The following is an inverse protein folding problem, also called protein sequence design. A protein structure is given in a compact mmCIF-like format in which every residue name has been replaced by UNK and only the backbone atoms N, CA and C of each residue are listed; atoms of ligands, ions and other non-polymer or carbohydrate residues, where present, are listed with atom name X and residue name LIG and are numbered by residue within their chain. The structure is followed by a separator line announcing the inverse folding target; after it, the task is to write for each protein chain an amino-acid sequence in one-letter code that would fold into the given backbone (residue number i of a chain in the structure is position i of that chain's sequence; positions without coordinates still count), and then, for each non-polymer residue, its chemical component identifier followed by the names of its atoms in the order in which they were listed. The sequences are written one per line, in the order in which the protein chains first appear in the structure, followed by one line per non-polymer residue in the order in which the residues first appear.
data_IF_800895605055
#
_entry.id   IF_800895605055
#
_cell.length_a   1.000
_cell.length_b   1.000
_cell.length_c   1.000
_cell.angle_alpha   90.00
_cell.angle_beta   90.00
_cell.angle_gamma   90.00
#
_symmetry.space_group_name_H-M   'P 1'
#
loop_
_entity.id
_entity.type
_entity.pdbx_description
1 polymer ?
#
# COMPACT_ATOMS: atom_id res chain seq x y z
N UNK A 1 -22.61 -0.16 27.86
CA UNK A 1 -22.23 -0.33 25.85
C UNK A 1 -22.72 -1.34 25.14
N UNK A 2 -22.13 -2.96 25.94
CA UNK A 2 -22.10 -4.11 24.41
C UNK A 2 -23.87 -4.76 24.41
N UNK A 3 -24.57 -4.59 25.99
CA UNK A 3 -26.53 -4.14 25.49
C UNK A 3 -27.08 -3.22 25.14
N UNK A 4 -26.67 -2.57 25.01
CA UNK A 4 -26.87 -0.98 24.62
C UNK A 4 -26.85 -1.32 22.79
N UNK A 5 -25.60 -1.29 22.34
CA UNK A 5 -25.17 -1.92 20.64
C UNK A 5 -25.88 -3.05 20.35
N UNK A 6 -26.13 -4.28 21.29
CA UNK A 6 -26.75 -5.38 20.37
C UNK A 6 -28.48 -4.75 20.77
N UNK A 7 -28.67 -4.32 21.55
CA UNK A 7 -30.49 -3.61 21.29
C UNK A 7 -30.66 -3.03 20.36
N UNK A 8 -30.04 -2.15 20.20
CA UNK A 8 -30.16 -1.10 18.96
C UNK A 8 -29.61 -1.88 17.45
N UNK A 9 -28.93 -2.96 17.51
CA UNK A 9 -28.42 -3.56 16.43
C UNK A 9 -29.67 -4.35 16.21
N UNK A 10 -30.38 -5.24 16.95
CA UNK A 10 -31.29 -5.92 17.20
C UNK A 10 -32.77 -5.21 16.31
N UNK A 11 -33.07 -4.35 17.43
CA UNK A 11 -34.00 -2.93 16.84
C UNK A 11 -34.36 -2.50 15.32
N UNK A 12 -32.68 -1.89 15.18
CA UNK A 12 -32.99 -1.53 13.56
C UNK A 12 -32.18 -2.66 12.23
N UNK A 13 -32.12 -4.35 12.95
CA UNK A 13 -31.96 -4.88 12.13
C UNK A 13 -30.72 -4.78 11.24
N UNK A 14 -29.31 -3.90 11.78
CA UNK A 14 -28.35 -3.91 11.40
C UNK A 14 -27.33 -3.97 12.31
N UNK A 15 -26.09 -4.41 11.67
CA UNK A 15 -24.64 -4.07 12.18
C UNK A 15 -24.67 -2.81 12.98
N UNK A 16 -24.24 -2.86 13.68
CA UNK A 16 -23.58 -1.13 14.70
C UNK A 16 -22.31 -1.37 15.22
N UNK A 17 -21.49 -0.49 15.00
CA UNK A 17 -20.01 -0.82 15.06
C UNK A 17 -19.85 0.78 15.61
N UNK A 18 -18.71 0.90 16.91
CA UNK A 18 -17.64 1.92 17.64
C UNK A 18 -16.76 1.88 17.06
N UNK A 19 -15.51 2.73 16.88
CA UNK A 19 -14.34 2.90 17.05
C UNK A 19 -13.86 3.27 18.37
N UNK A 20 -13.54 3.25 18.82
CA UNK A 20 -13.17 3.53 20.63
C UNK A 20 -11.44 4.00 20.48
N UNK A 21 -11.07 4.71 21.16
CA UNK A 21 -10.03 5.38 21.63
C UNK A 21 -8.89 4.25 22.40
N UNK A 22 -8.10 4.32 23.07
CA UNK A 22 -6.95 3.61 24.20
C UNK A 22 -7.58 4.22 25.40
N UNK A 23 -7.94 5.22 25.30
CA UNK A 23 -8.95 5.23 26.76
C UNK A 23 -9.93 5.66 26.29
N UNK A 24 -10.85 4.61 25.79
CA UNK A 24 -12.51 4.16 25.68
C UNK A 24 -12.83 5.16 25.02
N UNK A 25 -12.40 6.82 24.34
CA UNK A 25 -13.31 7.52 23.64
C UNK A 25 -13.80 7.12 22.51
N UNK A 26 -14.92 7.04 22.19
CA UNK A 26 -15.78 6.70 21.01
C UNK A 26 -15.16 7.88 20.33
N UNK A 27 -14.65 7.58 19.24
CA UNK A 27 -14.30 8.16 17.86
C UNK A 27 -15.71 8.23 16.95
N UNK A 28 -15.81 7.14 16.58
CA UNK A 28 -16.77 7.28 15.34
C UNK A 28 -18.26 5.91 15.70
N UNK A 29 -19.12 6.02 14.90
CA UNK A 29 -20.31 5.66 15.45
C UNK A 29 -20.62 5.14 13.90
N UNK A 30 -20.55 3.75 13.13
CA UNK A 30 -20.83 3.09 11.94
C UNK A 30 -22.04 2.02 12.35
N UNK A 31 -22.92 2.73 10.89
CA UNK A 31 -24.26 1.68 11.28
C UNK A 31 -24.12 0.88 9.86
N UNK A 32 -23.79 -0.14 9.68
CA UNK A 32 -23.62 -1.37 8.91
C UNK A 32 -24.99 -1.55 7.77
N UNK A 33 -24.79 -3.03 7.03
CA UNK A 33 -26.47 -3.61 6.82
C UNK A 33 -26.38 -4.89 7.59
N UNK A 34 -27.28 -5.60 7.30
CA UNK A 34 -27.82 -7.19 7.85
C UNK A 34 -26.39 -7.62 8.13
N UNK A 35 -25.42 -7.66 7.55
CA UNK A 35 -24.28 -9.20 7.30
C UNK A 35 -23.25 -8.57 7.25
N UNK A 36 -22.59 -7.10 6.78
CA UNK A 36 -22.00 -6.15 7.22
C UNK A 36 -21.32 -4.92 7.29
N UNK A 37 -20.31 -4.57 7.57
CA UNK A 37 -19.76 -3.13 8.10
C UNK A 37 -19.27 -2.67 7.20
N UNK A 38 -19.54 -1.56 6.35
CA UNK A 38 -18.34 -0.69 5.45
C UNK A 38 -17.42 0.37 7.00
N UNK A 39 -16.24 0.19 6.99
CA UNK A 39 -15.61 1.06 7.57
C UNK A 39 -15.28 2.20 6.40
N UNK A 40 -15.36 3.29 7.10
CA UNK A 40 -14.97 4.55 6.13
C UNK A 40 -13.59 4.75 6.50
N UNK A 41 -12.71 5.15 4.99
CA UNK A 41 -11.31 5.42 5.33
C UNK A 41 -11.06 6.71 6.77
N UNK A 42 -10.45 5.60 7.33
CA UNK A 42 -9.54 6.46 8.46
C UNK A 42 -8.74 7.44 8.17
N UNK A 43 -8.13 8.55 8.65
CA UNK A 43 -7.23 9.37 7.81
C UNK A 43 -5.86 8.67 8.75
N UNK A 44 -4.98 8.44 7.47
CA UNK A 44 -3.49 7.71 8.07
C UNK A 44 -2.80 7.82 9.22
N UNK A 45 -2.86 7.21 10.02
CA UNK A 45 -2.56 6.61 11.09
C UNK A 45 -1.23 7.57 11.43
N UNK A 46 -1.09 8.68 12.43
CA UNK A 46 0.41 9.40 12.72
C UNK A 46 1.39 8.56 13.55
N UNK A 47 1.03 7.17 13.89
CA UNK A 47 2.10 6.25 14.50
C UNK A 47 2.78 5.97 14.02
N UNK A 48 4.05 6.00 14.75
CA UNK A 48 5.41 5.02 14.60
C UNK A 48 5.09 3.86 13.68
N UNK A 49 6.71 3.77 13.05
CA UNK A 49 6.54 2.49 12.11
C UNK A 49 5.89 1.16 13.58
N UNK A 50 6.47 1.07 14.11
CA UNK A 50 6.49 0.29 15.05
C UNK A 50 4.76 0.06 16.01
N UNK A 51 4.01 0.95 16.10
CA UNK A 51 2.74 1.25 16.66
C UNK A 51 1.37 1.06 16.05
N UNK A 52 0.50 0.29 16.95
CA UNK A 52 -0.80 0.05 15.76
C UNK A 52 -1.22 1.54 16.33
N UNK A 53 -2.88 1.35 15.22
CA UNK A 53 -3.81 2.41 15.36
C UNK A 53 -3.81 3.53 16.43
N UNK A 54 -3.88 2.62 17.31
CA UNK A 54 -4.79 3.65 18.37
C UNK A 54 -6.58 3.31 19.11
N UNK A 55 -6.75 2.63 18.07
CA UNK A 55 -7.92 2.16 17.57
C UNK A 55 -8.51 0.62 18.18
N UNK A 56 -9.72 0.83 18.95
CA UNK A 56 -10.53 -0.90 18.64
C UNK A 56 -11.83 -0.69 17.97
N UNK A 57 -12.03 -1.30 17.48
CA UNK A 57 -13.78 -1.79 16.40
C UNK A 57 -14.18 -2.61 17.54
N UNK A 58 -15.06 -2.06 17.69
CA UNK A 58 -16.08 -2.96 18.68
C UNK A 58 -17.32 -3.09 17.54
N UNK A 59 -17.79 -3.73 17.32
CA UNK A 59 -19.70 -4.02 16.24
C UNK A 59 -20.31 -5.26 16.58
N UNK A 60 -21.16 -5.26 16.51
CA UNK A 60 -22.35 -6.52 16.37
C UNK A 60 -22.67 -7.51 15.22
N UNK A 61 -22.87 -8.55 15.60
CA UNK A 61 -23.24 -9.82 14.51
C UNK A 61 -24.98 -10.19 15.41
N UNK A 62 -25.56 -9.94 13.93
CA UNK A 62 -27.22 -10.41 14.15
C UNK A 62 -27.61 -11.58 14.89
N UNK A 63 -27.07 -12.64 14.22
CA UNK A 63 -27.10 -14.00 13.95
C UNK A 63 -25.72 -14.64 15.02
N UNK A 64 -25.69 -14.53 16.52
CA UNK A 64 -24.68 -15.01 16.83
C UNK A 64 -23.34 -15.66 16.33
N UNK A 65 -23.18 -14.65 14.98
CA UNK A 65 -21.80 -15.44 13.83
C UNK A 65 -20.62 -14.98 14.24
N UNK A 66 -19.54 -16.02 14.29
CA UNK A 66 -18.01 -15.29 14.08
C UNK A 66 -17.85 -13.97 14.02
N UNK A 67 -16.71 -13.78 14.08
CA UNK A 67 -15.81 -13.07 13.30
C UNK A 67 -15.64 -13.44 12.11
N UNK A 68 -15.85 -12.67 10.86
CA UNK A 68 -16.23 -12.96 9.45
C UNK A 68 -14.14 -12.81 8.78
N UNK A 69 -14.10 -13.00 7.64
CA UNK A 69 -13.00 -12.84 7.35
C UNK A 69 -12.42 -12.00 7.10
N UNK A 70 -13.86 -10.88 6.61
CA UNK A 70 -13.59 -9.24 6.32
C UNK A 70 -13.65 -8.61 7.20
N UNK A 71 -13.78 -8.83 8.66
CA UNK A 71 -13.40 -8.34 10.17
C UNK A 71 -11.86 -8.37 10.23
N UNK A 72 -11.57 -9.03 10.09
CA UNK A 72 -10.21 -10.19 10.36
C UNK A 72 -9.05 -9.72 9.54
N UNK A 73 -9.66 -9.16 7.85
CA UNK A 73 -9.21 -8.46 7.25
C UNK A 73 -8.79 -6.80 7.35
N UNK A 74 -9.94 -6.15 8.02
CA UNK A 74 -10.07 -4.58 8.06
C UNK A 74 -9.03 -4.84 9.63
N UNK A 75 -9.17 -5.32 10.49
CA UNK A 75 -8.23 -5.39 11.32
C UNK A 75 -6.82 -5.18 11.01
N UNK A 76 -6.29 -5.67 10.17
CA UNK A 76 -5.18 -5.93 9.38
C UNK A 76 -4.48 -4.65 8.72
N UNK A 77 -5.92 -4.23 7.61
CA UNK A 77 -5.08 -3.21 7.07
C UNK A 77 -5.51 -1.52 7.49
N UNK A 78 -6.49 -1.74 8.57
CA UNK A 78 -6.23 -0.42 9.10
C UNK A 78 -5.23 -0.46 10.32
N UNK A 79 -5.23 -1.75 10.66
CA UNK A 79 -4.15 -1.56 11.86
C UNK A 79 -4.26 -1.59 13.05
N UNK A 80 -5.19 -1.82 13.15
CA UNK A 80 -6.38 -1.61 14.28
C UNK A 80 -5.69 -2.36 15.58
N UNK A 81 -5.75 -2.01 16.95
CA UNK A 81 -5.42 -2.56 17.82
C UNK A 81 -5.77 -4.25 18.46
N UNK A 82 -7.28 -3.54 17.88
CA UNK A 82 -8.28 -5.11 18.32
C UNK A 82 -9.51 -4.90 17.69
N UNK A 83 -10.25 -5.90 17.28
CA UNK A 83 -11.71 -5.99 16.73
C UNK A 83 -12.01 -6.75 17.99
N UNK A 84 -13.32 -6.84 17.97
CA UNK A 84 -14.25 -7.40 18.82
C UNK A 84 -15.42 -7.27 18.30
N UNK A 85 -16.61 -8.65 18.47
CA UNK A 85 -17.94 -8.94 17.82
C UNK A 85 -18.56 -9.26 18.77
N UNK A 86 -19.65 -8.07 19.18
CA UNK A 86 -21.01 -8.94 19.84
C UNK A 86 -21.77 -9.53 19.25
N UNK A 87 -22.00 -11.17 19.78
CA UNK A 87 -22.97 -11.98 19.31
C UNK A 87 -24.08 -11.57 20.27
N UNK A 88 -24.85 -10.94 19.54
CA UNK A 88 -26.61 -10.74 19.35
C UNK A 88 -27.67 -11.89 18.93
N UNK A 89 -28.22 -12.15 20.15
CA UNK A 89 -29.22 -13.35 19.92
C UNK A 89 -30.10 -12.94 19.61
N UNK A 90 -31.81 -14.24 19.27
CA UNK A 90 -32.61 -13.87 18.84
C UNK A 90 -33.83 -13.08 19.65
N UNK A 91 -33.48 -12.61 20.91
CA UNK A 91 -34.08 -11.70 21.88
C UNK A 91 -33.19 -10.17 21.84
N UNK A 92 -32.40 -9.92 20.77
CA UNK A 92 -31.45 -8.85 21.00
C UNK A 92 -30.07 -9.07 22.44
N UNK A 93 -30.05 -9.63 23.05
CA UNK A 93 -29.24 -10.01 23.90
C UNK A 93 -27.90 -10.22 23.77
N UNK A 94 -26.73 -9.53 24.54
CA UNK A 94 -25.39 -9.33 24.00
C UNK A 94 -24.60 -10.55 25.13
N UNK A 95 -24.58 -11.78 24.65
CA UNK A 95 -24.22 -13.14 25.41
C UNK A 95 -22.74 -13.17 25.54
N UNK A 96 -21.87 -13.25 24.05
CA UNK A 96 -20.35 -13.33 24.04
C UNK A 96 -19.90 -11.98 23.38
N UNK A 97 -18.94 -12.06 23.17
CA UNK A 97 -17.66 -10.98 23.05
C UNK A 97 -16.60 -11.82 22.59
N UNK A 98 -16.55 -11.74 21.16
CA UNK A 98 -15.54 -12.43 20.50
C UNK A 98 -14.15 -11.76 19.67
N UNK A 99 -12.95 -11.68 20.55
CA UNK A 99 -12.11 -10.57 19.92
C UNK A 99 -10.60 -11.81 19.48
N UNK A 100 -10.53 -10.39 18.39
CA UNK A 100 -8.99 -10.81 17.56
C UNK A 100 -8.28 -9.57 17.70
N UNK A 101 -6.93 -10.17 17.44
CA UNK A 101 -5.74 -8.89 17.69
C UNK A 101 -4.80 -9.35 16.48
N UNK A 102 -4.13 -8.90 15.82
CA UNK A 102 -3.04 -9.00 15.06
C UNK A 102 -1.96 -9.52 15.89
N UNK A 103 -1.86 -10.78 14.97
CA UNK A 103 -0.30 -11.61 15.56
C UNK A 103 1.19 -11.27 14.57
N UNK A 104 1.49 -10.15 15.82
CA UNK A 104 3.51 -10.46 15.38
C UNK A 104 4.16 -11.59 15.30
N UNK A 105 5.20 -11.97 14.32
CA UNK A 105 5.58 -13.02 13.96
C UNK A 105 4.91 -14.39 13.34
N UNK A 106 3.38 -13.93 12.79
CA UNK A 106 2.70 -15.16 12.34
C UNK A 106 3.98 -16.20 10.98
N UNK A 107 3.99 -17.37 11.59
CA UNK A 107 4.95 -17.71 10.55
C UNK A 107 4.76 -17.64 8.71
N UNK A 108 5.18 -18.41 8.03
CA UNK A 108 4.45 -18.54 6.55
C UNK A 108 3.81 -19.57 6.85
N UNK A 109 2.36 -19.31 6.65
CA UNK A 109 0.99 -20.02 6.41
C UNK A 109 0.13 -20.27 7.62
N UNK A 110 0.41 -19.62 8.95
CA UNK A 110 -0.37 -19.14 10.00
C UNK A 110 -0.78 -18.03 9.86
N UNK A 111 -2.74 -17.76 10.47
CA UNK A 111 -3.07 -16.69 10.26
C UNK A 111 -2.14 -15.21 11.21
N UNK A 112 -2.40 -14.10 10.64
CA UNK A 112 -1.95 -12.99 10.56
C UNK A 112 -2.51 -12.31 11.77
N UNK A 113 -3.44 -13.07 12.58
CA UNK A 113 -4.29 -12.57 13.69
C UNK A 113 -4.32 -14.01 14.41
N UNK A 114 -5.11 -13.24 15.23
CA UNK A 114 -5.21 -14.77 17.12
C UNK A 114 -6.18 -14.11 17.22
N UNK A 115 -7.49 -15.45 16.91
CA UNK A 115 -8.78 -15.49 17.87
C UNK A 115 -8.04 -15.32 19.44
N UNK A 116 -9.10 -14.51 20.47
CA UNK A 116 -8.45 -14.88 21.72
C UNK A 116 -10.29 -15.72 22.41
N UNK A 117 -9.90 -16.83 23.69
CA UNK A 117 -10.84 -17.08 23.82
C UNK A 117 -12.34 -16.61 24.06
N UNK A 118 -13.48 -17.32 23.69
CA UNK A 118 -14.87 -16.62 23.38
C UNK A 118 -15.38 -16.18 25.33
N UNK A 119 -15.41 -14.55 25.54
CA UNK A 119 -15.80 -14.14 27.01
C UNK A 119 -17.30 -13.93 26.90
N UNK A 120 -17.88 -13.98 27.61
CA UNK A 120 -19.37 -13.10 28.57
C UNK A 120 -19.18 -11.98 28.35
N UNK A 121 -20.19 -11.21 27.68
CA UNK A 121 -20.11 -9.51 27.52
C UNK A 121 -20.18 -9.12 28.66
N UNK A 122 -20.63 -9.42 29.95
CA UNK A 122 -20.75 -8.82 31.50
C UNK A 122 -19.70 -8.85 31.70
N UNK A 123 -18.85 -9.71 31.58
CA UNK A 123 -17.82 -9.86 32.74
C UNK A 123 -15.73 -10.21 31.59
N UNK A 124 -16.00 -9.26 30.14
CA UNK A 124 -14.65 -9.74 29.12
C UNK A 124 -13.43 -9.65 29.96
N UNK A 125 -12.67 -11.13 30.16
CA UNK A 125 -11.40 -10.86 31.12
C UNK A 125 -10.32 -10.59 29.93
N UNK A 126 -9.95 -9.42 29.93
CA UNK A 126 -9.29 -8.97 28.73
C UNK A 126 -8.38 -7.29 29.16
N UNK A 127 -7.61 -7.74 29.80
CA UNK A 127 -6.64 -6.37 29.94
C UNK A 127 -5.83 -5.68 28.65
N UNK A 128 -6.72 -4.84 28.41
CA UNK A 128 -6.94 -4.43 27.04
C UNK A 128 -5.32 -3.66 26.58
N UNK A 129 -5.05 -3.02 27.80
CA UNK A 129 -3.56 -1.54 27.67
C UNK A 129 -2.30 -2.67 27.57
N UNK A 130 -2.88 -3.62 28.59
CA UNK A 130 -1.60 -4.79 28.74
C UNK A 130 -1.31 -5.43 27.41
N UNK A 131 -2.20 -6.15 26.63
CA UNK A 131 -2.49 -6.57 25.47
C UNK A 131 -1.85 -5.73 24.34
N UNK A 132 -2.28 -4.65 24.09
CA UNK A 132 -1.50 -3.48 23.03
C UNK A 132 -0.68 -3.49 23.20
N UNK A 133 0.23 -2.91 24.89
CA UNK A 133 1.76 -2.52 24.81
C UNK A 133 2.33 -3.79 24.55
N UNK A 134 1.61 -5.22 24.67
CA UNK A 134 3.19 -6.46 24.19
C UNK A 134 2.50 -6.64 22.80
N UNK A 135 1.81 -6.47 21.93
CA UNK A 135 1.66 -5.86 20.58
C UNK A 135 3.09 -5.23 20.23
N UNK A 136 2.66 -4.38 20.59
CA UNK A 136 3.73 -2.88 20.35
C UNK A 136 5.08 -3.54 20.95
N UNK A 137 5.31 -3.70 21.55
CA UNK A 137 6.96 -4.57 22.05
C UNK A 137 6.91 -4.99 21.15
N UNK A 138 6.46 -6.70 20.97
CA UNK A 138 7.06 -7.45 19.95
C UNK A 138 7.29 -6.93 18.50
N UNK A 139 6.86 -6.06 18.02
CA UNK A 139 6.86 -5.12 16.72
C UNK A 139 7.97 -4.54 16.93
N UNK A 140 8.05 -3.93 18.00
CA UNK A 140 9.10 -2.42 17.89
C UNK A 140 10.76 -3.81 18.02
N UNK A 141 10.51 -5.51 18.63
CA UNK A 141 11.55 -6.01 19.16
C UNK A 141 12.07 -6.26 17.36
N UNK A 142 10.89 -6.83 16.50
CA UNK A 142 11.35 -7.14 15.61
C UNK A 142 11.56 -5.92 14.30
N UNK A 143 11.50 -5.01 15.01
CA UNK A 143 12.00 -3.74 13.59
C UNK A 143 12.97 -3.84 14.54
N UNK A 144 13.76 -3.26 15.76
CA UNK A 144 14.93 -3.30 16.25
C UNK A 144 16.18 -4.05 15.66
N UNK A 145 15.88 -5.69 15.29
CA UNK A 145 16.63 -6.26 15.01
C UNK A 145 16.64 -6.46 13.66
N UNK A 146 16.10 -5.52 12.77
CA UNK A 146 15.85 -5.19 11.17
C UNK A 146 16.77 -4.26 10.96
N UNK A 147 16.50 -3.19 11.97
CA UNK A 147 16.63 -1.72 11.80
C UNK A 147 18.52 -1.33 12.28
N UNK A 148 19.11 -2.08 12.86
CA UNK A 148 20.45 -1.79 13.05
C UNK A 148 21.26 -2.55 12.26
N UNK A 149 20.94 -2.82 10.37
CA UNK A 149 21.80 -3.40 9.54
C UNK A 149 21.79 -2.10 8.35
N UNK A 150 20.52 -1.20 7.98
CA UNK A 150 20.67 -0.59 7.29
C UNK A 150 19.62 0.72 7.15
N UNK A 151 20.37 1.70 6.51
CA UNK A 151 19.58 3.25 6.67
C UNK A 151 19.21 2.78 5.32
N UNK A 152 17.80 3.68 5.66
CA UNK A 152 17.31 3.67 3.92
C UNK A 152 15.86 3.27 3.93
N UNK A 153 14.96 3.78 2.99
CA UNK A 153 12.99 3.15 2.94
C UNK A 153 13.77 1.82 2.53
N UNK A 154 12.30 0.39 3.25
CA UNK A 154 12.20 -0.68 3.24
C UNK A 154 11.31 -0.94 2.12
N UNK A 155 11.63 -1.93 1.58
CA UNK A 155 10.84 -2.49 0.84
C UNK A 155 10.31 -4.51 0.93
N UNK A 156 9.13 -4.38 0.46
CA UNK A 156 8.66 -6.32 0.37
C UNK A 156 8.96 -6.39 -1.35
N UNK A 157 9.56 -7.47 -2.02
CA UNK A 157 9.33 -7.10 -3.51
C UNK A 157 8.26 -8.11 -3.26
N UNK A 158 7.22 -7.91 -4.11
CA UNK A 158 5.85 -9.10 -4.61
C UNK A 158 6.20 -9.38 -6.30
N UNK A 159 6.04 -10.52 -6.78
CA UNK A 159 6.03 -11.14 -7.64
C UNK A 159 4.65 -12.09 -7.87
N UNK A 160 3.61 -11.65 -8.87
CA UNK A 160 2.64 -12.86 -9.23
C UNK A 160 2.97 -13.20 -10.37
N UNK A 161 2.68 -14.64 -10.81
CA UNK A 161 3.09 -15.64 -11.83
C UNK A 161 1.93 -16.38 -12.05
N UNK A 162 1.90 -16.67 -12.91
CA UNK A 162 0.73 -18.04 -13.48
C UNK A 162 1.84 -18.78 -14.36
N UNK A 163 3.14 -18.43 -14.32
CA UNK A 163 3.60 -19.57 -15.01
C UNK A 163 5.01 -20.39 -14.18
N UNK A 164 5.90 -20.72 -14.45
CA UNK A 164 6.93 -21.38 -13.53
C UNK A 164 7.65 -20.34 -12.73
N UNK A 165 7.84 -21.12 -11.64
CA UNK A 165 8.67 -20.21 -10.17
C UNK A 165 10.28 -19.54 -10.81
N UNK A 166 10.76 -20.57 -11.16
CA UNK A 166 12.40 -19.99 -11.80
C UNK A 166 11.97 -18.99 -12.04
N UNK A 167 11.43 -18.49 -13.09
CA UNK A 167 11.26 -17.42 -14.20
C UNK A 167 11.12 -16.11 -13.16
N UNK A 168 9.99 -16.31 -12.01
CA UNK A 168 9.73 -15.09 -11.14
C UNK A 168 10.86 -14.70 -9.96
N UNK A 169 11.83 -16.11 -9.72
CA UNK A 169 12.55 -15.82 -9.14
C UNK A 169 13.83 -15.25 -9.74
N UNK A 170 14.27 -15.17 -10.94
CA UNK A 170 14.85 -14.72 -11.97
C UNK A 170 14.28 -12.96 -12.09
N UNK A 171 13.04 -12.85 -12.26
CA UNK A 171 12.64 -11.89 -12.14
C UNK A 171 12.81 -11.40 -10.79
N UNK A 172 12.64 -11.43 -9.93
CA UNK A 172 12.71 -11.08 -8.32
C UNK A 172 13.90 -10.71 -8.11
N UNK A 173 15.01 -11.08 -8.90
CA UNK A 173 16.43 -11.33 -8.44
C UNK A 173 17.00 -9.87 -9.42
N UNK A 174 16.06 -9.92 -10.45
CA UNK A 174 16.73 -8.30 -11.06
C UNK A 174 15.96 -7.22 -10.45
N UNK A 175 14.45 -7.34 -9.76
CA UNK A 175 14.09 -6.57 -9.12
C UNK A 175 14.50 -5.94 -8.25
N UNK A 176 15.21 -6.72 -7.49
CA UNK A 176 16.06 -6.56 -5.87
C UNK A 176 17.47 -5.60 -6.63
N UNK A 177 17.94 -5.75 -7.31
CA UNK A 177 18.76 -5.14 -7.84
C UNK A 177 18.55 -3.72 -8.53
N UNK A 178 17.47 -3.47 -8.96
CA UNK A 178 16.50 -2.47 -9.28
C UNK A 178 16.81 -1.74 -7.77
N UNK A 179 15.74 -2.15 -6.81
CA UNK A 179 15.53 -1.35 -5.56
C UNK A 179 16.76 -1.21 -4.89
N UNK A 180 18.03 -2.07 -5.03
CA UNK A 180 19.36 -1.49 -4.48
C UNK A 180 19.69 -0.22 -5.15
N UNK A 181 19.76 -0.53 -6.44
CA UNK A 181 20.26 0.76 -7.35
C UNK A 181 19.52 1.97 -7.05
N UNK A 182 17.91 1.83 -6.17
CA UNK A 182 17.67 3.66 -6.09
C UNK A 182 18.00 3.82 -4.80
N UNK A 183 18.28 2.77 -3.60
CA UNK A 183 18.72 3.01 -2.55
C UNK A 183 17.71 2.32 -1.77
N UNK A 184 16.62 1.33 -2.27
CA UNK A 184 15.94 0.87 -1.19
C UNK A 184 16.36 -0.26 -0.91
N UNK A 185 16.37 -0.66 0.82
CA UNK A 185 16.61 -1.81 1.43
C UNK A 185 15.31 -3.19 1.04
N UNK A 186 15.67 -4.42 0.30
CA UNK A 186 14.65 -5.13 0.39
C UNK A 186 14.96 -5.94 1.87
N UNK A 187 13.83 -6.17 2.28
CA UNK A 187 13.31 -6.77 3.78
C UNK A 187 13.03 -8.36 3.09
N UNK A 188 12.29 -8.83 2.42
CA UNK A 188 11.61 -9.82 2.31
C UNK A 188 11.15 -9.78 0.87
N UNK A 189 11.19 -11.22 -0.31
CA UNK A 189 10.61 -11.55 -1.58
C UNK A 189 9.60 -12.59 -1.34
N UNK A 190 8.17 -12.25 -1.91
CA UNK A 190 7.28 -12.69 -1.87
C UNK A 190 6.67 -12.89 -3.21
N UNK A 191 6.83 -14.62 -3.36
CA UNK A 191 6.25 -14.76 -4.89
C UNK A 191 5.30 -15.73 -4.94
N UNK A 192 3.66 -15.27 -5.20
CA UNK A 192 2.65 -15.86 -5.49
C UNK A 192 2.51 -16.32 -6.67
N UNK A 193 2.07 -17.99 -6.69
CA UNK A 193 1.90 -18.77 -7.58
C UNK A 193 -0.22 -18.58 -7.94
N UNK A 194 -0.52 -18.82 -8.77
CA UNK A 194 -2.49 -18.51 -8.67
C UNK A 194 -2.29 -18.23 -10.31
N UNK A 195 -3.84 -19.75 -10.47
CA UNK A 195 -3.91 -19.47 -11.75
C UNK A 195 -4.85 -18.09 -13.08
N UNK A 196 -4.93 -17.28 -11.82
CA UNK A 196 -5.09 -15.89 -12.99
C UNK A 196 -5.13 -14.82 -11.96
N UNK A 197 -4.65 -14.05 -12.36
CA UNK A 197 -4.44 -12.39 -11.08
C UNK A 197 -5.84 -12.02 -11.00
N UNK A 198 -5.87 -11.70 -9.36
CA UNK A 198 -6.71 -10.64 -8.75
C UNK A 198 -6.97 -9.41 -9.76
N UNK A 199 -7.86 -9.31 -10.45
CA UNK A 199 -7.89 -7.71 -11.46
C UNK A 199 -8.24 -6.98 -10.50
N UNK A 200 -8.83 -6.93 -8.78
CA UNK A 200 -8.36 -6.16 -8.09
C UNK A 200 -7.51 -5.59 -7.34
N UNK A 201 -6.53 -7.05 -7.00
CA UNK A 201 -5.13 -6.52 -6.10
C UNK A 201 -4.29 -6.99 -7.14
N UNK A 202 -4.10 -7.49 -7.98
CA UNK A 202 -2.95 -8.71 -8.02
C UNK A 202 -3.19 -9.93 -7.79
N UNK A 203 -2.99 -9.95 -6.49
CA UNK A 203 -3.39 -11.01 -5.68
C UNK A 203 -4.23 -11.08 -4.58
N UNK A 204 -4.81 -12.26 -3.79
CA UNK A 204 -5.92 -12.38 -3.11
C UNK A 204 -6.35 -11.25 -1.91
N UNK A 205 -6.71 -11.13 -1.41
CA UNK A 205 -6.90 -10.23 -0.14
C UNK A 205 -6.40 -10.83 1.21
N UNK A 206 -6.59 -12.39 1.48
CA UNK A 206 -5.93 -12.74 2.42
C UNK A 206 -4.12 -12.56 2.25
N UNK A 207 -3.68 -13.35 1.14
CA UNK A 207 -1.89 -12.92 1.02
C UNK A 207 -1.83 -11.35 0.65
N UNK A 208 -2.56 -11.19 0.71
CA UNK A 208 -2.38 -8.89 0.95
C UNK A 208 -2.01 -8.98 2.11
N UNK A 209 -3.10 -9.50 3.05
CA UNK A 209 -3.18 -9.08 4.81
C UNK A 209 -1.87 -10.04 5.12
N UNK A 210 -1.52 -10.97 5.15
CA UNK A 210 -0.08 -11.77 4.94
C UNK A 210 0.99 -11.03 5.24
N UNK A 211 1.09 -10.29 3.86
CA UNK A 211 2.44 -9.40 3.38
C UNK A 211 1.85 -7.51 4.35
N UNK A 212 0.74 -7.67 4.68
CA UNK A 212 0.36 -6.02 5.47
C UNK A 212 1.14 -6.50 6.32
N UNK A 213 0.84 -7.84 7.14
CA UNK A 213 1.52 -8.02 8.71
C UNK A 213 2.90 -8.19 8.85
N UNK A 214 3.66 -8.81 7.79
CA UNK A 214 5.03 -8.38 7.87
C UNK A 214 5.44 -7.86 7.16
N UNK A 215 5.50 -6.41 6.58
CA UNK A 215 5.19 -5.20 6.27
C UNK A 215 5.55 -4.80 7.74
N UNK A 216 4.21 -4.77 8.87
CA UNK A 216 4.42 -4.08 9.77
C UNK A 216 5.85 -4.86 10.84
N UNK A 217 5.79 -5.83 10.86
CA UNK A 217 6.84 -6.70 11.56
C UNK A 217 8.20 -6.35 11.22
N UNK A 218 8.49 -6.23 9.94
CA UNK A 218 9.74 -5.79 9.70
C UNK A 218 9.76 -3.63 9.36
N UNK A 219 8.84 -3.34 9.66
CA UNK A 219 8.87 -1.70 9.92
C UNK A 219 9.15 -1.23 8.59
N UNK A 220 8.50 -2.38 7.11
CA UNK A 220 8.40 -2.14 5.62
C UNK A 220 7.11 -0.71 5.58
N UNK A 221 7.88 0.41 4.33
CA UNK A 221 6.86 1.16 4.00
C UNK A 221 6.69 1.12 2.37
N UNK A 222 7.01 0.40 2.34
CA UNK A 222 6.81 0.29 0.34
C UNK A 222 6.87 -1.36 -0.22
N UNK A 223 5.44 -1.53 -0.70
CA UNK A 223 5.21 -2.81 -1.32
C UNK A 223 5.57 -2.43 -2.68
N UNK A 224 6.51 -3.28 -3.24
CA UNK A 224 7.39 -3.23 -4.98
C UNK A 224 6.61 -4.71 -5.56
N UNK A 225 6.01 -3.82 -6.65
CA UNK A 225 5.34 -5.21 -7.48
C UNK A 225 6.30 -5.16 -8.74
N UNK A 226 6.49 -6.68 -8.95
CA UNK A 226 7.10 -7.11 -9.90
C UNK A 226 6.19 -6.91 -11.66
N UNK A 227 5.07 -6.83 -11.46
CA UNK A 227 4.27 -6.46 -12.62
C UNK A 227 3.99 -5.44 -12.75
N UNK A 228 3.33 -4.80 -13.73
CA UNK A 228 2.81 -3.34 -13.81
C UNK A 228 1.49 -3.61 -13.56
N UNK A 229 1.04 -2.71 -12.42
CA UNK A 229 -0.12 -2.06 -11.73
C UNK A 229 -0.90 -1.63 -12.92
N UNK A 230 -1.70 -1.82 -13.31
CA UNK A 230 -3.09 -1.03 -13.65
C UNK A 230 -3.56 0.32 -12.61
N UNK A 231 -4.55 1.09 -13.31
CA UNK A 231 -5.07 2.15 -12.32
C UNK A 231 -5.89 1.85 -11.55
N UNK A 232 -6.69 1.00 -11.56
CA UNK A 232 -7.78 0.34 -10.71
C UNK A 232 -7.49 -0.73 -9.44
N UNK A 233 -6.21 -1.01 -10.09
CA UNK A 233 -5.00 -2.10 -8.90
C UNK A 233 -4.53 -0.88 -7.73
N UNK A 234 -3.19 -0.05 -8.16
CA UNK A 234 -3.04 0.97 -7.71
C UNK A 234 -3.98 1.20 -6.53
N UNK A 235 -5.53 1.91 -7.58
CA UNK A 235 -6.89 2.06 -6.15
C UNK A 235 -6.73 1.54 -5.17
N UNK A 236 -7.25 0.41 -5.52
CA UNK A 236 -7.36 -0.38 -4.18
C UNK A 236 -6.79 -0.81 -3.92
N UNK A 237 -5.56 -1.35 -3.80
CA UNK A 237 -3.89 -1.24 -3.17
C UNK A 237 -3.75 -0.27 -2.13
N UNK A 238 -4.29 1.01 -2.73
CA UNK A 238 -3.65 2.33 -2.16
C UNK A 238 -4.67 2.54 -0.77
N UNK A 239 -6.16 2.19 -1.54
CA UNK A 239 -6.96 2.53 -0.31
C UNK A 239 -7.33 1.63 0.95
N UNK A 240 -6.86 0.06 0.34
CA UNK A 240 -7.06 -1.13 1.20
C UNK A 240 -5.82 -1.26 2.64
N UNK A 241 -4.60 -0.60 1.90
CA UNK A 241 -3.18 -0.57 2.80
C UNK A 241 -2.65 0.79 2.88
N UNK A 242 -2.16 1.12 4.42
CA UNK A 242 -1.34 2.35 4.94
C UNK A 242 0.20 2.30 4.14
N UNK A 243 0.77 0.98 3.53
CA UNK A 243 1.70 0.63 3.03
C UNK A 243 1.98 1.78 1.82
N UNK A 244 2.63 1.71 0.98
CA UNK A 244 2.93 2.73 -0.08
C UNK A 244 3.21 1.45 -1.12
N UNK A 245 2.22 1.99 -2.30
CA UNK A 245 2.78 0.63 -3.11
C UNK A 245 3.43 1.38 -4.34
N UNK A 246 3.90 0.58 -5.08
CA UNK A 246 4.73 0.89 -6.46
C UNK A 246 4.34 -0.34 -7.39
N UNK A 247 4.88 -0.08 -8.30
CA UNK A 247 5.41 -1.39 -9.32
C UNK A 247 6.87 -0.93 -9.83
N UNK A 248 7.02 -1.64 -10.98
CA UNK A 248 8.65 -2.16 -11.34
C UNK A 248 8.59 -0.79 -12.28
N UNK A 249 7.62 -0.30 -13.06
CA UNK A 249 7.54 0.88 -14.09
C UNK A 249 8.04 2.01 -12.96
N UNK A 250 7.10 2.21 -12.23
CA UNK A 250 7.69 3.47 -10.95
C UNK A 250 8.72 3.19 -10.88
N UNK A 251 9.17 2.20 -10.17
CA UNK A 251 11.04 2.12 -10.01
C UNK A 251 11.80 2.49 -10.87
N UNK A 252 11.60 1.98 -11.63
CA UNK A 252 12.38 2.40 -13.15
C UNK A 252 12.97 3.90 -13.27
N UNK A 253 11.64 4.69 -13.27
CA UNK A 253 11.55 5.86 -13.38
C UNK A 253 12.25 6.54 -12.38
N UNK A 254 11.64 6.12 -11.19
CA UNK A 254 12.74 7.17 -10.02
C UNK A 254 13.65 6.66 -9.96
N UNK A 255 14.38 5.51 -10.49
CA UNK A 255 15.93 5.61 -10.90
C UNK A 255 16.85 6.25 -11.98
N UNK A 256 15.77 6.10 -12.78
CA UNK A 256 16.45 7.14 -13.65
C UNK A 256 16.06 8.94 -13.42
N UNK A 257 15.37 9.22 -12.70
CA UNK A 257 15.05 10.80 -12.33
C UNK A 257 16.64 10.88 -10.92
N UNK A 258 16.51 9.53 -10.94
CA UNK A 258 18.39 10.07 -9.66
C UNK A 258 19.23 10.06 -10.51
N UNK A 259 19.06 9.35 -11.56
CA UNK A 259 20.49 9.38 -12.72
C UNK A 259 20.40 10.58 -13.21
N UNK A 260 19.17 10.84 -13.77
CA UNK A 260 19.22 12.01 -14.93
C UNK A 260 20.05 13.45 -14.36
N UNK A 261 21.46 13.21 -15.05
CA UNK A 261 22.40 14.74 -15.32
C UNK A 261 22.15 15.97 -16.54
N UNK A 262 21.53 15.61 -17.34
CA UNK A 262 21.98 16.36 -18.48
C UNK A 262 20.01 16.79 -18.51
N UNK A 263 19.88 17.95 -18.94
CA UNK A 263 18.84 19.24 -19.11
C UNK A 263 17.89 18.25 -19.88
N UNK A 264 18.31 17.50 -21.04
CA UNK A 264 17.83 16.27 -22.14
C UNK A 264 17.03 15.59 -21.25
N UNK A 265 17.97 14.75 -20.18
CA UNK A 265 17.53 13.55 -19.74
C UNK A 265 16.62 13.61 -18.60
N UNK A 266 16.43 15.11 -18.08
CA UNK A 266 15.90 14.98 -16.79
C UNK A 266 14.67 15.63 -17.57
N UNK A 267 14.53 16.38 -18.52
CA UNK A 267 12.86 16.92 -19.46
C UNK A 267 12.49 15.13 -19.86
N UNK A 268 13.02 13.98 -20.42
CA UNK A 268 12.71 12.55 -20.93
C UNK A 268 11.84 11.90 -20.04
N UNK A 269 13.06 11.82 -18.50
CA UNK A 269 12.36 11.18 -17.40
C UNK A 269 11.36 11.67 -17.18
N UNK A 270 11.10 13.08 -16.31
CA UNK A 270 9.98 13.86 -16.45
C UNK A 270 8.66 13.80 -16.98
N UNK A 271 8.72 13.99 -18.43
CA UNK A 271 7.75 13.48 -19.31
C UNK A 271 7.01 11.72 -18.95
N UNK A 272 8.04 11.13 -18.76
CA UNK A 272 7.63 9.74 -18.77
C UNK A 272 7.17 9.69 -17.36
N UNK A 273 7.52 10.19 -16.58
CA UNK A 273 6.74 10.23 -14.82
C UNK A 273 5.19 11.03 -15.08
N UNK A 274 5.15 11.69 -15.88
CA UNK A 274 3.73 12.33 -16.30
C UNK A 274 3.18 11.96 -16.86
N UNK A 275 3.67 11.21 -17.55
CA UNK A 275 2.76 9.91 -18.54
C UNK A 275 2.52 8.89 -17.62
N UNK A 276 3.23 8.12 -17.24
CA UNK A 276 3.04 7.08 -15.99
C UNK A 276 1.54 7.45 -14.90
N UNK A 277 1.88 8.52 -14.54
CA UNK A 277 0.93 9.08 -14.01
C UNK A 277 -0.26 10.04 -14.31
N UNK A 278 -0.76 10.63 -15.17
CA UNK A 278 -1.69 11.12 -15.78
C UNK A 278 -2.82 9.66 -15.56
N UNK A 279 -2.94 8.73 -16.24
CA UNK A 279 -4.03 7.91 -16.33
C UNK A 279 -4.18 7.30 -15.04
N UNK A 280 -3.42 7.24 -13.55
CA UNK A 280 -3.51 6.95 -12.39
C UNK A 280 -3.68 8.52 -10.91
N UNK A 281 -4.29 9.59 -11.95
CA UNK A 281 -3.89 10.69 -10.95
C UNK A 281 -5.43 10.73 -9.96
N UNK A 282 -6.60 10.15 -10.37
CA UNK A 282 -7.62 10.44 -9.55
C UNK A 282 -7.88 9.38 -8.32
N UNK A 283 -6.50 8.48 -8.26
CA UNK A 283 -6.43 7.76 -7.19
C UNK A 283 -5.73 8.50 -5.35
N UNK A 284 -4.94 9.54 -5.71
CA UNK A 284 -4.62 9.96 -4.79
C UNK A 284 -5.71 11.08 -3.73
N UNK A 285 -7.04 11.35 -4.45
CA UNK A 285 -7.55 12.29 -3.80
C UNK A 285 -8.81 12.45 -3.26
N UNK A 286 -9.75 10.58 -2.96
CA UNK A 286 -10.85 10.29 -2.98
C UNK A 286 -11.15 11.10 -1.64
N UNK A 287 -10.37 10.89 -0.73
CA UNK A 287 -10.47 11.36 0.78
C UNK A 287 -10.91 12.48 1.37
N UNK A 288 -10.28 13.37 0.54
CA UNK A 288 -10.73 14.91 0.41
C UNK A 288 -11.94 14.88 -0.22
N UNK A 289 -12.27 14.95 -1.31
CA UNK A 289 -13.58 14.70 -2.15
C UNK A 289 -14.55 14.89 -1.24
N UNK A 290 -14.35 13.62 -0.40
CA UNK A 290 -15.93 12.76 -0.01
C UNK A 290 -16.46 13.78 1.26
N UNK A 291 -15.34 14.54 1.85
CA UNK A 291 -15.64 15.37 2.92
C UNK A 291 -15.74 16.55 2.38
N UNK A 292 -15.77 16.98 1.11
CA UNK A 292 -16.65 18.24 0.92
C UNK A 292 -18.11 17.63 -0.08
N UNK A 293 -18.48 16.47 -0.03
CA UNK A 293 -19.76 16.24 -0.37
C UNK A 293 -20.78 15.80 -0.11
N UNK A 294 -21.39 17.26 0.38
CA UNK A 294 -22.76 17.74 0.68
C UNK A 294 -23.72 18.13 -0.25
N UNK A 295 -24.19 17.88 -1.06
CA UNK A 295 -25.67 18.62 -1.99
C UNK A 295 -24.89 19.70 -2.89
N UNK A 296 -25.12 19.22 -4.00
CA UNK A 296 -25.55 20.14 -5.20
C UNK A 296 -24.96 21.51 -5.80
N UNK A 297 -23.42 21.18 -5.84
CA UNK A 297 -22.82 22.48 -6.71
C UNK A 297 -22.71 21.92 -7.99
N UNK A 298 -23.90 21.57 -8.38
CA UNK A 298 -24.09 21.49 -9.91
C UNK A 298 -23.78 22.80 -10.36
N UNK A 299 -22.29 23.44 -10.43
CA UNK A 299 -22.44 24.60 -11.41
C UNK A 299 -20.96 24.12 -12.51
N UNK A 300 -20.69 24.86 -13.69
CA UNK A 300 -20.48 24.40 -14.89
C UNK A 300 -18.63 24.62 -14.72
N UNK A 301 -18.29 24.66 -13.65
CA UNK A 301 -16.70 24.65 -13.08
C UNK A 301 -16.09 23.67 -13.01
N UNK A 302 -14.74 23.45 -13.61
CA UNK A 302 -14.31 22.23 -14.06
C UNK A 302 -13.81 21.55 -12.83
N UNK A 303 -13.48 20.19 -12.41
CA UNK A 303 -13.42 19.61 -11.01
C UNK A 303 -11.99 20.03 -10.95
N UNK A 304 -11.71 19.55 -9.55
CA UNK A 304 -9.81 19.55 -9.18
C UNK A 304 -9.23 18.69 -10.14
N UNK A 305 -9.74 17.49 -10.27
CA UNK A 305 -8.94 16.41 -11.21
C UNK A 305 -8.90 16.22 -12.51
N UNK A 306 -9.83 17.24 -13.44
CA UNK A 306 -9.89 18.08 -14.93
C UNK A 306 -8.90 18.89 -15.18
N UNK A 307 -8.95 19.73 -13.83
CA UNK A 307 -7.44 20.87 -13.51
C UNK A 307 -6.12 19.94 -13.75
N UNK A 308 -6.16 19.46 -12.52
CA UNK A 308 -5.23 18.72 -12.85
C UNK A 308 -4.75 17.72 -13.60
N UNK A 309 -5.66 17.40 -14.23
CA UNK A 309 -5.20 16.34 -16.29
C UNK A 309 -4.76 17.66 -17.02
N UNK A 310 -5.35 18.62 -16.53
CA UNK A 310 -4.98 19.70 -17.62
C UNK A 310 -3.91 20.02 -17.19
N UNK A 311 -3.48 20.07 -16.24
CA UNK A 311 -2.38 20.75 -16.38
C UNK A 311 -1.10 20.39 -16.37
N UNK A 312 -1.30 18.66 -16.25
CA UNK A 312 -0.57 17.59 -16.38
C UNK A 312 0.04 17.40 -17.95
N UNK A 313 -1.03 17.92 -18.69
CA UNK A 313 -1.69 17.37 -20.14
C UNK A 313 -0.48 18.59 -20.71
N UNK A 314 -0.49 19.84 -20.20
CA UNK A 314 0.21 21.21 -20.55
C UNK A 314 1.34 21.02 -20.32
N UNK A 315 2.02 20.65 -19.40
CA UNK A 315 3.48 20.29 -18.86
C UNK A 315 3.97 19.37 -19.93
N UNK A 316 3.38 17.96 -20.19
CA UNK A 316 3.97 17.13 -20.83
C UNK A 316 4.01 17.83 -22.69
N UNK A 317 3.03 18.60 -23.13
CA UNK A 317 3.20 19.60 -24.11
C UNK A 317 4.10 20.72 -24.41
N UNK A 318 4.48 21.02 -22.98
CA UNK A 318 5.89 22.18 -23.07
C UNK A 318 6.63 21.25 -22.80
N UNK A 319 7.35 20.16 -22.02
CA UNK A 319 8.50 19.50 -22.25
C UNK A 319 8.49 18.77 -23.41
N UNK A 320 7.14 17.98 -24.27
CA UNK A 320 7.60 18.29 -25.75
C UNK A 320 8.30 19.00 -26.78
N UNK A 321 8.05 20.14 -26.59
CA UNK A 321 8.83 21.32 -27.22
C UNK A 321 9.87 21.50 -26.48
N UNK A 322 10.29 21.49 -25.69
CA UNK A 322 11.56 21.73 -25.02
C UNK A 322 12.54 20.64 -25.68
N UNK A 323 12.50 19.31 -25.52
CA UNK A 323 12.80 18.29 -26.07
C UNK A 323 13.39 18.13 -27.79
N UNK A 324 11.95 18.72 -28.41
CA UNK A 324 12.06 19.11 -29.95
C UNK A 324 13.54 20.00 -30.19
N UNK A 325 13.14 21.41 -29.60
CA UNK A 325 14.50 22.53 -29.68
C UNK A 325 15.68 21.47 -29.35
N UNK A 326 15.97 20.69 -28.25
CA UNK A 326 17.07 20.22 -28.02
C UNK A 326 17.66 18.97 -28.44
N UNK A 327 16.60 18.30 -29.56
CA UNK A 327 16.79 17.45 -30.33
C UNK A 327 17.40 18.32 -31.73
N UNK A 328 17.21 19.33 -32.02
CA UNK A 328 17.76 20.30 -33.23
C UNK A 328 19.35 20.78 -32.82
N UNK A 329 19.77 21.14 -31.79
CA UNK A 329 20.86 21.75 -31.78
C UNK A 329 21.80 20.10 -31.68
N UNK A 330 21.36 19.08 -31.12
CA UNK A 330 22.00 17.60 -31.16
C UNK A 330 22.74 17.40 -32.54
N UNK A 331 21.00 17.36 -33.44
CA UNK A 331 21.74 17.52 -34.82
C UNK A 331 22.47 18.17 -35.59
N UNK A 332 22.77 19.47 -35.16
CA UNK A 332 23.74 20.10 -35.69
C UNK A 332 25.01 19.93 -35.39
N UNK A 333 25.44 19.72 -34.03
CA UNK A 333 26.63 19.04 -33.40
C UNK A 333 26.84 17.98 -33.69
N UNK A 334 26.08 16.68 -34.47
CA UNK A 334 26.23 15.75 -35.16
C UNK A 334 26.56 15.89 -36.61
N UNK A 335 26.24 16.80 -36.99
CA UNK A 335 26.52 17.08 -38.35
C UNK A 335 28.17 18.00 -38.66
N UNK A 336 28.46 18.20 -37.52
CA UNK A 336 29.59 19.05 -37.37
C UNK A 336 30.91 17.69 -37.15
N UNK A 337 30.53 17.18 -36.33
CA UNK A 337 30.90 16.02 -35.74
C UNK A 337 31.52 14.66 -37.08
N UNK A 338 30.61 14.43 -38.09
CA UNK A 338 30.79 14.00 -39.19
C UNK A 338 31.24 14.62 -40.15
N UNK A 339 31.82 16.11 -39.97
CA UNK A 339 32.61 16.79 -41.07
C UNK A 339 34.13 16.76 -40.98
N UNK A 340 34.13 16.29 -39.44
CA UNK A 340 35.19 16.07 -38.31
C UNK A 340 35.99 14.55 -38.69
N UNK A 341 35.30 13.83 -38.95
CA UNK A 341 35.62 12.67 -39.29
C UNK A 341 35.84 11.58 -38.15
N UNK A 342 35.14 12.45 -36.47
CA UNK A 342 35.82 11.69 -35.07
C UNK A 342 34.77 10.26 -35.34
N UNK A 343 35.24 9.46 -35.15
CA UNK A 343 34.78 8.21 -34.42
C UNK A 343 33.79 7.95 -33.77
N UNK A 344 32.61 7.06 -33.44
CA UNK A 344 31.06 6.89 -32.75
C UNK A 344 31.27 5.61 -32.15
N UNK A 345 31.70 5.52 -31.17
CA UNK A 345 31.19 3.92 -30.84
C UNK A 345 29.96 4.24 -29.44
N UNK A 346 29.13 2.91 -29.33
CA UNK A 346 27.84 3.21 -28.55
C UNK A 346 27.86 1.59 -27.63
N UNK A 347 28.17 1.73 -26.49
CA UNK A 347 27.99 0.22 -25.73
C UNK A 347 26.52 -0.27 -24.84
N UNK A 348 25.85 -0.19 -25.62
CA UNK A 348 24.51 -1.29 -25.07
C UNK A 348 25.06 -2.65 -24.37
N UNK A 349 23.60 -2.61 -23.54
CA UNK A 349 23.95 -3.86 -23.18
C UNK A 349 23.17 -3.86 -21.98
N UNK A 350 22.07 -4.73 -20.49
CA UNK A 350 21.42 -4.97 -19.88
C UNK A 350 22.07 -4.04 -18.05
N UNK A 351 20.82 -3.76 -17.89
CA UNK A 351 21.25 -3.12 -16.30
C UNK A 351 22.60 -3.87 -15.91
N UNK A 352 23.25 -3.23 -15.33
CA UNK A 352 24.48 -4.30 -14.56
C UNK A 352 25.53 -5.51 -14.99
N UNK A 353 25.22 -5.31 -16.91
CA UNK A 353 26.15 -5.83 -17.39
C UNK A 353 27.56 -5.50 -17.51
N UNK A 354 27.95 -4.63 -16.04
CA UNK A 354 29.48 -4.05 -16.91
C UNK A 354 29.97 -2.67 -17.92
N UNK A 355 28.41 -2.09 -18.17
CA UNK A 355 29.05 -1.20 -19.66
C UNK A 355 29.97 -0.46 -18.41
N UNK A 356 29.38 0.41 -17.37
CA UNK A 356 29.98 1.78 -17.10
C UNK A 356 31.53 1.13 -16.76
N UNK A 357 31.94 -0.21 -16.37
CA UNK A 357 32.85 -0.48 -15.77
C UNK A 357 34.13 -0.94 -17.48
N UNK A 358 33.86 -1.43 -18.54
CA UNK A 358 34.13 -1.41 -19.28
C UNK A 358 34.58 0.11 -20.14
N UNK A 359 33.52 1.10 -19.90
CA UNK A 359 34.04 2.74 -20.52
C UNK A 359 34.57 2.60 -19.84
N UNK A 360 35.16 2.66 -18.27
CA UNK A 360 35.81 3.44 -16.70
C UNK A 360 37.27 2.60 -17.78
N UNK A 361 37.64 1.45 -17.68
CA UNK A 361 38.39 0.56 -18.59
C UNK A 361 39.35 1.01 -19.05
N UNK A 362 38.45 1.70 -20.62
CA UNK A 362 39.02 2.27 -21.65
C UNK A 362 39.56 3.28 -21.72
N UNK A 363 38.51 4.71 -20.64
CA UNK A 363 38.71 6.06 -20.68
C UNK A 363 40.30 6.52 -19.83
N UNK A 364 39.76 5.58 -18.74
CA UNK A 364 41.25 5.82 -17.70
C UNK A 364 42.44 4.56 -17.60
#
# INVERSE_FOLDING_TARGET
MARDLARLSFECGRQVAVLLSRDGVIEMVVVGGPGSIYLPDLPKSRAGRSRLRGLRLVHTHLKEEPLSQDDLMDLIFLRLDCIAAIRVDSNGGARHLEVAHILPGARQQEPAWQLLPLMPCHQPELDFLALVSGLEDQLERGQAATAAAQKGERAILVSVTEGDRESAEISLRELEELARSAGITVAESVIQRQRQANPKYLIGKGKLGEIIVTALQHGVDLLIFDQELNPSQVRSLTDTTEVRVIDRTQLILDIFAQRARSREGKIQVEMAQLKYLLPRLGVKDDALSRLRGGIGVRGPGETKLEINRRRIKERIGSLERQLKALRKDRFQRRARRRQRQVPILSIVGYTNAGKSTLLNTLTH
#
